data_IF_448447549682
#
_entry.id   IF_448447549682
#
_cell.length_a   1.000
_cell.length_b   1.000
_cell.length_c   1.000
_cell.angle_alpha   90.00
_cell.angle_beta   90.00
_cell.angle_gamma   90.00
#
_symmetry.space_group_name_H-M   'P 1'
#
loop_
_entity.id
_entity.type
_entity.pdbx_description
1 polymer ?
#
# COMPACT_ATOMS: atom_id res chain seq x y z
N UNK A 1 -1.65 -5.26 7.96
CA UNK A 1 -1.88 -4.02 7.63
C UNK A 1 -3.50 -3.79 7.63
N UNK A 2 -3.83 -2.35 8.05
CA UNK A 2 -5.34 -2.39 9.01
C UNK A 2 -5.47 -0.89 7.80
N UNK A 3 -7.17 -1.18 7.80
CA UNK A 3 -7.35 0.07 7.09
C UNK A 3 -6.80 1.50 7.40
N UNK A 4 -6.69 2.23 6.65
CA UNK A 4 -6.16 3.86 6.71
C UNK A 4 -4.53 3.61 6.83
N UNK A 5 -3.71 2.37 6.25
CA UNK A 5 -2.63 2.59 6.38
C UNK A 5 -1.96 2.53 5.45
N UNK A 6 -0.83 3.63 5.12
CA UNK A 6 -0.55 4.01 3.77
C UNK A 6 0.68 3.08 3.23
N UNK A 7 0.39 2.91 1.86
CA UNK A 7 1.36 1.57 1.43
C UNK A 7 1.77 1.74 -0.34
N UNK A 8 2.51 0.76 -0.28
CA UNK A 8 3.51 0.82 -1.98
C UNK A 8 3.22 -0.46 -2.24
N UNK A 9 3.91 -0.53 -3.01
CA UNK A 9 4.09 -1.87 -4.05
C UNK A 9 5.02 -1.94 -4.04
N UNK A 10 5.40 -3.21 -3.61
CA UNK A 10 7.18 -3.31 -3.23
C UNK A 10 8.09 -3.60 -4.17
N UNK A 11 9.48 -2.97 -4.18
CA UNK A 11 10.14 -2.91 -5.42
C UNK A 11 10.37 -4.62 -5.98
N UNK A 12 10.44 -5.30 -5.62
CA UNK A 12 10.99 -6.97 -5.84
C UNK A 12 9.40 -7.54 -6.72
N UNK A 13 8.04 -6.98 -6.97
CA UNK A 13 7.08 -7.29 -7.77
C UNK A 13 7.35 -7.14 -9.06
N UNK A 14 8.08 -8.00 -9.80
CA UNK A 14 8.52 -7.95 -11.15
C UNK A 14 7.20 -8.59 -12.36
N UNK A 15 6.11 -7.63 -12.19
CA UNK A 15 4.72 -7.19 -12.69
C UNK A 15 4.51 -5.95 -13.76
N UNK A 16 4.54 -5.68 -14.85
CA UNK A 16 4.43 -4.67 -15.52
C UNK A 16 3.02 -3.50 -14.92
N UNK A 17 2.16 -4.71 -14.83
CA UNK A 17 0.90 -4.20 -14.49
C UNK A 17 0.68 -2.87 -13.49
N UNK A 18 1.69 -3.12 -12.11
CA UNK A 18 1.74 -2.49 -11.28
C UNK A 18 3.03 -1.06 -11.54
N UNK A 19 3.79 -0.77 -12.18
CA UNK A 19 4.79 0.04 -12.86
C UNK A 19 4.38 1.52 -12.62
N UNK A 20 3.30 1.65 -12.86
CA UNK A 20 2.83 3.02 -12.88
C UNK A 20 2.08 3.60 -10.96
N UNK A 21 2.06 2.29 -10.20
CA UNK A 21 1.54 1.85 -9.30
C UNK A 21 2.72 2.23 -7.94
N UNK A 22 3.81 1.54 -8.54
CA UNK A 22 4.96 1.16 -7.98
C UNK A 22 5.45 2.42 -7.06
N UNK A 23 5.13 3.86 -8.03
CA UNK A 23 6.10 5.02 -7.78
C UNK A 23 5.11 5.78 -6.98
N UNK A 24 3.66 5.45 -6.10
CA UNK A 24 2.96 6.01 -5.52
C UNK A 24 2.71 5.68 -4.50
N UNK A 25 1.99 6.06 -3.36
CA UNK A 25 1.57 5.93 -1.86
C UNK A 25 0.48 6.25 -2.21
N UNK A 26 -0.20 4.61 -1.80
CA UNK A 26 -2.01 4.29 -1.55
C UNK A 26 -1.93 4.17 -0.14
N UNK A 27 -3.54 4.37 0.09
CA UNK A 27 -4.17 4.48 1.21
C UNK A 27 -5.18 3.27 1.15
N UNK A 28 -5.36 2.11 2.38
CA UNK A 28 -6.03 0.90 2.66
C UNK A 28 -7.18 1.53 2.99
N UNK A 29 -8.32 1.70 2.07
CA UNK A 29 -9.77 1.97 2.88
C UNK A 29 -10.63 0.71 2.89
N UNK A 30 -10.29 -0.66 2.75
CA UNK A 30 -11.25 -1.97 3.25
C UNK A 30 -10.29 -2.66 2.92
N UNK A 31 -11.05 -4.26 3.32
CA UNK A 31 -10.38 -5.53 3.76
C UNK A 31 -11.13 -6.71 3.29
N UNK A 32 -10.59 -7.36 2.49
CA UNK A 32 -11.69 -9.13 2.94
C UNK A 32 -10.11 -10.55 2.48
N UNK A 33 -10.62 -11.14 3.28
CA UNK A 33 -10.04 -12.59 3.49
C UNK A 33 -10.64 -13.14 2.32
N UNK A 34 -9.92 -14.25 1.79
CA UNK A 34 -10.02 -15.40 1.28
C UNK A 34 -9.46 -16.91 1.71
N UNK A 35 -9.68 -18.21 0.89
CA UNK A 35 -8.19 -18.74 1.49
C UNK A 35 -7.35 -18.77 1.17
N UNK A 36 -6.56 -17.84 0.50
CA UNK A 36 -5.49 -17.85 -0.46
C UNK A 36 -4.75 -17.02 0.22
N UNK A 37 -5.22 -15.25 0.78
CA UNK A 37 -4.53 -14.59 0.85
C UNK A 37 -5.65 -13.20 1.72
N UNK A 38 -5.06 -12.04 2.22
CA UNK A 38 -5.71 -10.87 2.44
C UNK A 38 -5.63 -10.29 1.23
N UNK A 39 -6.85 -9.58 0.56
CA UNK A 39 -7.09 -8.60 -0.32
C UNK A 39 -7.40 -7.11 0.49
N UNK A 40 -6.45 -6.13 -0.32
CA UNK A 40 -6.79 -4.99 0.06
C UNK A 40 -7.21 -3.85 -0.91
N UNK A 41 -8.00 -3.14 -0.74
CA UNK A 41 -9.02 -2.19 -1.47
C UNK A 41 -7.98 -1.16 -1.11
N UNK A 42 -6.87 -0.13 -1.86
CA UNK A 42 -5.79 0.41 -2.19
C UNK A 42 -6.49 1.51 -3.04
N UNK A 43 -6.57 3.09 -2.28
CA UNK A 43 -6.69 3.80 -3.02
C UNK A 43 -5.81 4.94 -3.44
N UNK A 44 -5.26 5.27 -4.84
CA UNK A 44 -3.87 5.68 -5.55
C UNK A 44 -4.60 6.53 -6.26
N UNK A 45 -4.23 7.59 -5.89
CA UNK A 45 -4.57 9.18 -6.15
C UNK A 45 -6.45 9.20 -6.44
N UNK A 46 -6.91 9.29 -7.72
CA UNK A 46 -8.46 9.39 -8.36
C UNK A 46 -9.20 7.40 -8.38
N UNK A 47 -8.32 6.66 -8.11
CA UNK A 47 -8.25 5.17 -8.53
C UNK A 47 -8.01 4.04 -7.29
N UNK A 48 -9.02 3.48 -7.26
CA UNK A 48 -8.94 2.20 -6.14
C UNK A 48 -8.72 0.89 -7.24
N UNK A 49 -7.94 -0.09 -6.40
CA UNK A 49 -7.20 -1.53 -6.86
C UNK A 49 -7.35 -2.20 -5.77
N UNK A 50 -7.80 -3.46 -5.91
CA UNK A 50 -8.18 -4.69 -5.13
C UNK A 50 -6.69 -5.34 -4.91
N UNK A 51 -5.87 -5.62 -4.61
CA UNK A 51 -4.86 -6.02 -4.32
C UNK A 51 -4.34 -6.57 -3.29
N UNK A 52 -3.50 -8.01 -3.70
CA UNK A 52 -2.75 -8.70 -2.76
C UNK A 52 -1.82 -8.37 -1.78
N UNK A 53 -2.42 -8.84 -0.22
CA UNK A 53 -1.28 -8.28 0.56
C UNK A 53 -0.04 -8.70 0.53
N UNK A 54 0.59 -9.69 -0.50
CA UNK A 54 2.16 -9.84 -0.37
C UNK A 54 2.40 -8.89 -1.13
N UNK A 55 1.88 -8.45 -1.80
CA UNK A 55 2.14 -6.98 -2.64
C UNK A 55 2.54 -5.75 -2.02
N UNK A 56 1.74 -5.69 -1.41
CA UNK A 56 2.13 -4.44 -0.49
C UNK A 56 2.94 -4.81 0.90
N UNK A 57 3.57 -3.29 1.15
CA UNK A 57 4.16 -3.01 2.16
C UNK A 57 4.02 -1.50 3.14
N UNK A 58 3.62 -1.74 4.02
CA UNK A 58 3.20 -0.40 4.88
C UNK A 58 4.89 0.51 4.89
N UNK A 59 4.06 1.90 4.82
CA UNK A 59 5.13 2.92 5.03
C UNK A 59 5.23 3.50 6.07
N UNK A 60 6.03 3.22 6.79
CA UNK A 60 6.47 3.84 7.85
C UNK A 60 7.49 5.40 7.86
N UNK A 61 6.64 6.11 8.44
CA UNK A 61 6.78 7.83 8.58
C UNK A 61 7.56 7.77 9.67
N UNK A 62 8.92 7.96 9.92
CA UNK A 62 10.01 8.01 10.69
C UNK A 62 9.50 9.83 10.56
N UNK A 63 9.21 9.97 11.87
CA UNK A 63 9.03 11.14 12.57
C UNK A 63 10.31 11.74 13.00
N UNK A 64 10.92 12.06 12.14
CA UNK A 64 12.24 12.78 12.70
C UNK A 64 11.69 14.47 13.54
N UNK A 65 11.10 13.82 14.51
CA UNK A 65 10.66 15.59 14.98
C UNK A 65 12.30 16.21 15.16
N UNK A 66 12.22 17.00 14.80
CA UNK A 66 13.58 17.98 14.53
C UNK A 66 12.78 19.03 15.62
N UNK A 67 13.29 19.09 16.76
CA UNK A 67 13.14 19.64 18.26
C UNK A 67 14.13 20.90 17.83
N UNK A 68 13.84 22.03 17.12
CA UNK A 68 14.25 23.32 17.55
C UNK A 68 13.40 24.22 18.57
N UNK A 69 13.92 23.74 19.65
CA UNK A 69 13.96 24.92 20.78
C UNK A 69 15.10 24.95 21.42
#
# INVERSE_FOLDING_TARGET
MNIGDLVKIKSNVNEQTWDELRSQVGIVLDMYEDMSTTHYKVQYAHEYFWIDGFLLETVSINNNGEKNE
#
